data_IF_112552112838
#
_entry.id   IF_112552112838
#
_cell.length_a   1.000
_cell.length_b   1.000
_cell.length_c   1.000
_cell.angle_alpha   90.00
_cell.angle_beta   90.00
_cell.angle_gamma   90.00
#
_symmetry.space_group_name_H-M   'P 1'
#
loop_
_entity.id
_entity.type
_entity.pdbx_description
1 polymer ?
#
# COMPACT_ATOMS: atom_id res chain seq x y z
N UNK A 1 26.02 -54.81 30.19
CA UNK A 1 27.67 -53.74 30.20
C UNK A 1 28.18 -54.02 28.70
N UNK A 2 29.34 -52.16 28.48
CA UNK A 2 29.98 -52.08 27.08
C UNK A 2 28.62 -51.65 26.18
N UNK A 3 28.73 -50.37 25.52
CA UNK A 3 30.06 -49.46 25.39
C UNK A 3 30.50 -49.57 23.96
N UNK A 4 30.41 -49.20 22.72
CA UNK A 4 31.11 -48.05 22.46
C UNK A 4 31.16 -47.82 20.66
N UNK A 5 30.88 -46.94 20.16
CA UNK A 5 31.31 -45.66 19.12
C UNK A 5 31.53 -46.67 17.56
N UNK A 6 31.85 -45.87 16.46
CA UNK A 6 30.78 -44.72 15.91
C UNK A 6 31.29 -44.30 14.68
N UNK A 7 30.50 -43.30 14.45
CA UNK A 7 30.34 -42.43 13.15
C UNK A 7 29.73 -41.90 12.23
N UNK A 8 29.09 -40.69 12.72
CA UNK A 8 28.28 -40.01 12.19
C UNK A 8 29.09 -39.19 11.51
N UNK A 9 28.34 -38.85 9.77
CA UNK A 9 28.98 -38.45 8.83
C UNK A 9 27.90 -37.33 8.79
N UNK A 10 28.52 -35.94 9.59
CA UNK A 10 27.89 -34.52 8.94
C UNK A 10 28.33 -34.25 7.91
N UNK A 11 27.58 -33.85 6.93
CA UNK A 11 28.06 -32.82 5.76
C UNK A 11 27.63 -31.70 5.71
N UNK A 12 28.32 -30.26 6.62
CA UNK A 12 27.88 -29.37 6.43
C UNK A 12 28.60 -28.19 5.40
N UNK A 13 27.91 -27.84 4.56
CA UNK A 13 27.82 -27.00 3.66
C UNK A 13 28.13 -25.48 4.23
N UNK A 14 28.95 -24.80 4.25
CA UNK A 14 29.31 -23.42 5.15
C UNK A 14 28.36 -22.25 4.57
N UNK A 15 27.76 -21.09 5.68
CA UNK A 15 27.06 -19.97 5.03
C UNK A 15 27.56 -18.76 4.33
N UNK A 16 26.77 -18.23 3.54
CA UNK A 16 27.09 -17.31 2.89
C UNK A 16 27.46 -15.98 3.62
N UNK A 17 28.85 -15.83 4.03
CA UNK A 17 28.79 -14.97 5.12
C UNK A 17 29.50 -13.66 4.04
N UNK A 18 28.30 -12.53 4.46
CA UNK A 18 28.42 -11.15 3.88
C UNK A 18 29.73 -10.39 4.44
N UNK A 19 30.68 -9.96 3.22
CA UNK A 19 31.68 -8.95 3.52
C UNK A 19 31.13 -7.46 3.90
N UNK A 20 31.57 -7.13 4.93
CA UNK A 20 31.10 -5.21 5.15
C UNK A 20 32.78 -4.65 4.54
N UNK A 21 32.59 -3.49 3.51
CA UNK A 21 33.31 -2.70 3.37
C UNK A 21 34.35 -2.93 2.35
N UNK A 22 33.52 -2.40 0.83
CA UNK A 22 34.38 -1.35 0.15
C UNK A 22 33.97 -0.21 -0.56
N UNK A 23 34.73 0.81 -0.97
CA UNK A 23 34.22 2.60 -0.22
C UNK A 23 34.12 2.54 -2.36
N UNK A 24 32.91 3.45 -2.40
CA UNK A 24 32.84 3.50 -3.94
C UNK A 24 34.11 4.06 -4.26
N UNK A 25 34.77 3.93 -5.75
CA UNK A 25 35.64 4.51 -6.55
C UNK A 25 34.79 5.47 -7.51
N UNK A 26 35.40 7.00 -7.18
CA UNK A 26 34.95 7.65 -8.06
C UNK A 26 35.04 7.67 -9.59
N UNK A 27 34.20 7.65 -10.50
CA UNK A 27 34.31 7.25 -11.96
C UNK A 27 34.90 8.70 -12.73
N UNK A 28 35.79 9.03 -13.05
CA UNK A 28 36.59 10.15 -13.50
C UNK A 28 35.68 10.88 -14.69
N UNK A 29 35.46 11.85 -15.10
CA UNK A 29 35.18 12.57 -16.36
C UNK A 29 36.31 13.06 -17.15
N UNK A 30 35.76 13.42 -18.56
CA UNK A 30 36.64 13.60 -19.58
C UNK A 30 36.31 15.20 -20.24
N UNK A 31 36.73 16.13 -19.51
CA UNK A 31 37.15 17.25 -20.06
C UNK A 31 36.54 17.92 -21.27
N UNK A 32 35.20 19.50 -21.08
CA UNK A 32 36.04 20.30 -21.81
C UNK A 32 35.40 20.82 -23.23
N UNK A 33 34.02 21.67 -23.33
CA UNK A 33 34.44 22.51 -24.52
C UNK A 33 33.52 23.60 -23.91
N UNK A 34 34.25 25.18 -24.12
CA UNK A 34 34.23 26.16 -23.48
C UNK A 34 33.24 27.03 -23.76
N UNK A 35 32.56 27.96 -23.47
CA UNK A 35 31.64 29.03 -23.62
C UNK A 35 31.21 30.20 -22.55
N UNK A 36 31.51 31.14 -21.93
CA UNK A 36 31.86 32.47 -22.23
C UNK A 36 30.67 32.43 -20.31
N UNK A 37 31.14 33.07 -19.99
CA UNK A 37 31.44 34.15 -18.12
C UNK A 37 29.43 34.95 -18.40
N UNK A 38 28.97 35.05 -17.30
CA UNK A 38 30.03 36.52 -15.94
C UNK A 38 29.42 35.64 -14.43
N UNK A 39 30.38 36.53 -13.67
CA UNK A 39 30.70 36.19 -12.01
C UNK A 39 29.44 36.46 -11.20
N UNK A 40 29.39 36.48 -10.16
CA UNK A 40 28.36 36.38 -9.04
C UNK A 40 28.53 37.18 -8.16
N UNK A 41 27.23 37.60 -6.96
CA UNK A 41 27.92 38.35 -5.63
C UNK A 41 26.61 37.87 -4.73
N UNK A 42 27.77 37.63 -3.78
CA UNK A 42 27.34 37.12 -2.04
C UNK A 42 26.24 38.29 -1.71
N UNK A 43 25.54 38.10 -0.38
CA UNK A 43 25.71 38.68 0.51
C UNK A 43 24.19 38.43 1.50
N UNK A 44 24.52 38.41 2.76
CA UNK A 44 23.68 38.71 3.82
C UNK A 44 24.21 38.88 4.65
N UNK A 45 24.42 39.49 5.95
CA UNK A 45 23.14 39.95 6.57
C UNK A 45 23.39 40.95 7.44
N UNK A 46 21.92 42.24 7.67
CA UNK A 46 22.12 43.14 8.90
C UNK A 46 21.24 42.68 10.02
N UNK A 47 21.61 42.71 11.15
CA UNK A 47 20.82 42.40 12.64
C UNK A 47 21.69 43.82 13.22
N UNK A 48 20.96 44.60 14.21
CA UNK A 48 21.36 45.10 15.02
C UNK A 48 20.24 46.53 15.52
N UNK A 49 19.33 46.58 16.51
CA UNK A 49 18.93 47.60 16.94
C UNK A 49 19.68 48.43 18.31
N UNK A 50 19.67 50.07 17.92
CA UNK A 50 19.61 50.89 19.45
C UNK A 50 19.10 51.95 19.69
N UNK A 51 18.34 52.34 20.86
CA UNK A 51 18.43 53.17 21.86
C UNK A 51 16.81 53.18 22.83
N UNK A 52 17.47 52.67 23.98
CA UNK A 52 18.05 53.48 25.21
C UNK A 52 17.41 54.72 25.81
N UNK A 53 16.61 54.91 27.06
CA UNK A 53 17.29 55.26 28.42
C UNK A 53 16.32 54.90 29.14
N UNK A 54 16.45 53.88 30.14
CA UNK A 54 16.68 54.81 31.90
C UNK A 54 15.98 55.61 32.58
N UNK A 55 14.89 55.54 33.35
CA UNK A 55 15.41 55.11 34.71
C UNK A 55 15.48 56.59 35.78
N UNK A 56 15.10 56.33 36.78
CA UNK A 56 14.76 55.35 37.90
C UNK A 56 13.99 55.98 39.27
N UNK A 57 13.69 55.01 40.03
CA UNK A 57 13.65 54.81 41.78
C UNK A 57 12.67 56.07 42.81
N UNK A 58 11.63 55.52 43.03
CA UNK A 58 11.87 55.35 44.88
C UNK A 58 10.35 55.62 45.54
N UNK A 59 10.26 54.28 46.47
CA UNK A 59 9.42 54.37 47.43
C UNK A 59 8.60 55.46 48.12
N UNK A 60 7.69 55.33 48.54
CA UNK A 60 7.01 55.64 49.53
C UNK A 60 5.58 55.05 50.08
N UNK A 61 5.70 54.50 50.96
CA UNK A 61 4.35 54.46 51.94
C UNK A 61 3.21 55.55 52.08
N UNK A 62 1.96 55.02 51.91
CA UNK A 62 0.94 55.76 53.22
C UNK A 62 -0.36 55.50 53.08
N UNK A 63 -1.48 54.55 53.63
CA UNK A 63 -2.90 54.25 53.94
C UNK A 63 -3.00 55.67 53.99
N UNK A 64 -4.69 55.66 53.52
CA UNK A 64 -6.03 55.86 53.85
C UNK A 64 -6.99 55.12 53.22
N UNK A 65 -7.57 54.78 54.28
CA UNK A 65 -9.22 53.90 53.53
C UNK A 65 -9.92 55.19 53.40
N UNK A 66 -11.22 54.42 52.66
CA UNK A 66 -12.60 54.90 52.48
C UNK A 66 -13.42 55.11 51.05
N UNK A 67 -14.65 54.68 50.80
CA UNK A 67 -15.55 54.65 49.69
C UNK A 67 -15.16 54.80 48.14
N UNK A 68 -15.52 53.44 48.25
CA UNK A 68 -16.72 52.90 47.11
C UNK A 68 -16.51 51.59 46.75
N UNK A 69 -17.71 50.61 48.04
CA UNK A 69 -18.71 49.62 47.26
C UNK A 69 -19.73 50.08 45.97
N UNK A 70 -19.44 50.21 44.86
CA UNK A 70 -20.40 49.78 43.78
C UNK A 70 -19.89 49.77 42.52
N UNK A 71 -18.78 48.79 42.57
CA UNK A 71 -17.87 48.21 40.97
C UNK A 71 -18.02 46.57 41.31
N UNK A 72 -19.27 45.86 41.17
CA UNK A 72 -18.70 44.20 41.47
C UNK A 72 -20.19 44.13 40.59
N UNK A 73 -20.70 44.52 40.08
CA UNK A 73 -21.71 43.80 39.05
C UNK A 73 -21.89 43.84 37.68
N UNK A 74 -20.73 44.63 36.59
CA UNK A 74 -20.64 44.90 35.57
C UNK A 74 -19.37 43.92 35.04
N UNK A 75 -18.45 43.54 35.72
CA UNK A 75 -17.50 42.67 35.15
C UNK A 75 -17.67 41.10 34.88
N UNK A 76 -18.87 40.80 36.09
CA UNK A 76 -19.79 39.26 35.77
C UNK A 76 -20.74 38.89 34.74
N UNK A 77 -21.17 39.97 34.31
CA UNK A 77 -21.79 40.07 33.40
C UNK A 77 -21.55 39.48 31.58
N UNK A 78 -20.43 40.77 31.57
CA UNK A 78 -19.33 40.89 30.63
C UNK A 78 -18.75 39.19 30.31
N UNK A 79 -18.09 38.87 31.72
CA UNK A 79 -17.19 37.47 31.18
C UNK A 79 -18.43 36.62 31.22
N UNK A 80 -19.59 36.31 31.94
CA UNK A 80 -21.03 35.47 31.82
C UNK A 80 -21.36 35.32 30.30
N UNK A 81 -21.17 36.66 29.66
CA UNK A 81 -21.69 36.81 28.10
C UNK A 81 -20.74 36.57 27.23
N UNK A 82 -19.70 36.98 27.29
CA UNK A 82 -17.97 36.03 26.99
C UNK A 82 -17.91 34.72 26.98
N UNK A 83 -18.48 34.14 28.52
CA UNK A 83 -18.00 32.92 28.36
C UNK A 83 -19.69 32.16 27.70
N UNK A 84 -20.75 32.38 27.45
CA UNK A 84 -21.78 31.62 26.55
C UNK A 84 -21.61 32.38 25.27
N UNK A 85 -21.13 33.15 24.97
CA UNK A 85 -20.73 33.09 23.32
C UNK A 85 -19.64 31.87 22.90
N UNK A 86 -18.99 31.77 24.04
CA UNK A 86 -17.30 30.97 23.91
C UNK A 86 -18.29 29.60 23.90
N UNK A 87 -18.93 29.11 24.65
CA UNK A 87 -19.56 27.98 24.64
C UNK A 87 -20.82 28.01 23.33
N UNK A 88 -21.16 28.73 23.18
CA UNK A 88 -21.57 28.55 21.78
C UNK A 88 -21.48 28.02 20.36
N UNK A 89 -20.07 29.24 20.48
CA UNK A 89 -19.34 28.73 19.42
C UNK A 89 -18.30 27.28 19.79
N UNK A 90 -18.05 26.80 20.64
CA UNK A 90 -17.64 25.43 20.87
C UNK A 90 -18.55 24.23 20.92
N UNK A 91 -19.45 24.86 21.31
CA UNK A 91 -20.75 23.77 20.77
C UNK A 91 -20.90 23.47 19.21
N UNK A 92 -20.91 24.66 18.32
CA UNK A 92 -20.98 24.63 16.98
C UNK A 92 -20.05 24.44 15.95
N UNK A 93 -18.86 24.39 16.60
CA UNK A 93 -17.60 23.71 16.17
C UNK A 93 -17.20 22.28 16.57
N UNK A 94 -17.97 21.73 17.48
CA UNK A 94 -17.99 20.32 17.89
C UNK A 94 -19.01 19.49 16.87
N UNK A 95 -20.14 20.28 16.82
CA UNK A 95 -21.49 19.77 15.92
C UNK A 95 -20.80 20.11 14.50
N UNK A 96 -20.44 20.67 13.83
CA UNK A 96 -19.45 20.78 12.53
C UNK A 96 -18.60 19.42 12.29
N UNK A 97 -17.63 19.70 13.64
CA UNK A 97 -16.80 18.28 13.43
C UNK A 97 -17.75 16.69 13.43
N UNK A 98 -18.55 17.28 14.41
CA UNK A 98 -19.16 15.33 14.29
C UNK A 98 -19.75 15.11 13.59
N UNK A 99 -20.42 16.22 12.19
CA UNK A 99 -21.10 15.98 11.28
C UNK A 99 -19.81 15.57 10.29
N UNK A 100 -18.87 16.11 9.68
CA UNK A 100 -17.75 15.88 8.85
C UNK A 100 -17.17 14.27 9.45
N UNK A 101 -16.80 13.93 10.91
CA UNK A 101 -16.46 12.66 11.05
C UNK A 101 -17.89 11.55 10.52
N UNK A 102 -18.72 11.77 10.89
CA UNK A 102 -20.14 10.95 10.06
C UNK A 102 -20.09 10.78 8.81
N UNK A 103 -20.08 12.00 7.53
CA UNK A 103 -19.81 12.19 6.33
C UNK A 103 -18.51 10.96 5.97
N UNK A 104 -17.04 11.41 6.89
CA UNK A 104 -15.76 10.96 6.38
C UNK A 104 -16.21 9.24 6.38
N UNK A 105 -17.02 8.53 7.91
CA UNK A 105 -17.52 7.33 8.04
C UNK A 105 -18.25 6.64 7.17
N UNK A 106 -19.29 7.49 6.65
CA UNK A 106 -20.41 6.81 5.56
C UNK A 106 -19.80 6.92 4.26
N UNK A 107 -19.04 7.61 4.26
CA UNK A 107 -18.20 7.35 2.61
C UNK A 107 -17.39 6.55 2.42
N UNK A 108 -16.70 6.07 4.02
CA UNK A 108 -15.08 5.26 3.50
C UNK A 108 -15.48 3.92 4.37
N UNK A 109 -17.22 3.52 4.63
CA UNK A 109 -17.61 2.65 5.21
C UNK A 109 -17.18 1.53 4.20
N UNK A 110 -17.09 1.38 2.91
CA UNK A 110 -16.64 0.59 2.02
C UNK A 110 -15.46 -0.57 2.03
N UNK A 111 -14.83 0.50 2.58
CA UNK A 111 -13.31 -0.14 2.68
C UNK A 111 -13.29 -1.14 3.95
N UNK A 112 -14.49 -1.44 4.91
CA UNK A 112 -14.77 -2.84 5.51
C UNK A 112 -14.82 -4.23 4.49
N UNK A 113 -15.49 -3.69 3.71
CA UNK A 113 -15.52 -4.35 2.10
C UNK A 113 -14.61 -5.16 1.37
N UNK A 114 -13.43 -4.99 1.89
CA UNK A 114 -11.97 -5.72 1.12
C UNK A 114 -12.03 -6.86 2.21
N UNK A 115 -11.81 -7.57 0.53
CA UNK A 115 -11.73 -9.29 0.45
C UNK A 115 -9.94 -9.14 0.20
N UNK A 116 -8.97 -9.32 1.51
CA UNK A 116 -7.81 -10.02 1.58
C UNK A 116 -6.92 -10.70 0.52
N UNK A 117 -7.97 -12.04 0.62
CA UNK A 117 -7.49 -13.26 -0.08
C UNK A 117 -7.43 -12.76 -1.96
N UNK A 118 -8.69 -11.95 -2.19
CA UNK A 118 -8.59 -11.75 -3.67
C UNK A 118 -7.29 -10.56 -4.03
N UNK A 119 -7.34 -9.77 -2.60
CA UNK A 119 -6.19 -9.00 -3.49
C UNK A 119 -4.95 -8.84 -3.19
N UNK A 120 -4.37 -9.71 -1.87
CA UNK A 120 -2.82 -10.23 -2.20
C UNK A 120 -2.60 -11.14 -3.11
N UNK A 121 -3.29 -11.91 -3.52
CA UNK A 121 -3.13 -12.70 -4.61
C UNK A 121 -1.99 -13.81 -3.95
N UNK A 122 -2.04 -14.83 -3.08
CA UNK A 122 -1.08 -15.50 -2.25
C UNK A 122 -0.50 -16.35 -3.18
N UNK A 123 -1.67 -17.05 -3.81
CA UNK A 123 -1.46 -18.03 -5.44
C UNK A 123 -0.65 -17.26 -6.69
N UNK A 124 -0.30 -16.60 -6.88
CA UNK A 124 0.23 -15.81 -8.20
C UNK A 124 1.57 -16.94 -8.52
N UNK A 125 1.07 -17.57 -9.87
CA UNK A 125 2.21 -18.44 -9.73
C UNK A 125 3.47 -17.75 -10.37
N UNK A 126 4.35 -18.53 -10.02
CA UNK A 126 5.90 -18.14 -10.24
C UNK A 126 6.43 -17.55 -11.22
N UNK A 127 7.37 -17.02 -11.39
CA UNK A 127 8.20 -16.79 -12.81
C UNK A 127 9.31 -18.28 -12.94
N UNK A 128 9.74 -18.61 -12.24
CA UNK A 128 10.28 -20.38 -11.99
C UNK A 128 8.96 -21.78 -12.45
N UNK A 129 7.96 -21.50 -11.99
CA UNK A 129 6.91 -22.32 -12.42
C UNK A 129 6.75 -22.59 -13.83
N UNK A 130 6.24 -21.36 -14.67
CA UNK A 130 6.31 -20.42 -15.64
C UNK A 130 7.64 -20.83 -16.52
N UNK A 131 8.91 -21.31 -16.01
CA UNK A 131 10.21 -21.34 -16.37
C UNK A 131 9.73 -23.52 -16.86
N UNK A 132 10.10 -23.81 -16.07
CA UNK A 132 9.54 -24.99 -15.57
C UNK A 132 8.54 -25.93 -16.50
N UNK A 133 7.48 -25.11 -16.74
CA UNK A 133 6.40 -25.41 -17.79
C UNK A 133 6.96 -25.13 -19.08
N UNK A 134 7.44 -24.37 -19.16
CA UNK A 134 8.00 -23.52 -20.87
C UNK A 134 9.09 -25.05 -21.14
N UNK A 135 10.25 -24.89 -20.33
CA UNK A 135 10.97 -26.41 -20.36
C UNK A 135 10.59 -27.50 -20.42
N UNK A 136 9.73 -28.21 -20.13
CA UNK A 136 8.82 -29.36 -20.67
C UNK A 136 7.93 -29.20 -21.58
N UNK A 137 7.24 -28.43 -22.01
CA UNK A 137 6.65 -28.29 -23.04
C UNK A 137 7.62 -28.44 -24.65
N UNK A 138 9.10 -27.32 -24.27
CA UNK A 138 9.73 -27.35 -25.34
C UNK A 138 10.87 -28.79 -25.16
N UNK A 139 11.02 -29.08 -24.64
CA UNK A 139 11.40 -31.16 -24.83
C UNK A 139 10.98 -31.76 -24.94
N UNK A 140 9.25 -31.83 -25.10
CA UNK A 140 8.11 -32.88 -25.85
C UNK A 140 8.21 -32.40 -26.89
N UNK A 141 8.09 -31.26 -27.45
CA UNK A 141 7.97 -31.03 -29.03
C UNK A 141 9.78 -31.35 -29.56
N UNK A 142 10.99 -30.85 -28.36
CA UNK A 142 11.97 -31.19 -29.32
C UNK A 142 11.92 -33.06 -29.44
N UNK A 143 11.78 -34.03 -28.39
CA UNK A 143 11.07 -34.83 -28.54
C UNK A 143 10.63 -35.69 -29.92
N UNK A 144 9.21 -34.69 -30.30
CA UNK A 144 8.10 -35.24 -30.80
C UNK A 144 9.01 -35.00 -32.46
N UNK A 145 9.48 -33.66 -32.34
CA UNK A 145 10.36 -33.31 -33.84
C UNK A 145 11.54 -34.07 -34.35
N UNK A 146 12.30 -34.67 -32.95
CA UNK A 146 13.61 -35.72 -33.28
C UNK A 146 12.57 -37.06 -33.68
N UNK A 147 11.73 -37.56 -33.19
CA UNK A 147 10.74 -38.91 -33.57
C UNK A 147 10.27 -38.83 -35.67
N UNK A 148 10.17 -37.53 -35.44
CA UNK A 148 9.17 -37.15 -36.36
C UNK A 148 10.40 -36.97 -37.61
N UNK A 149 11.51 -36.75 -37.54
CA UNK A 149 12.55 -36.36 -38.19
C UNK A 149 13.33 -37.43 -38.61
N UNK A 150 13.53 -38.74 -37.56
CA UNK A 150 13.50 -39.83 -37.86
C UNK A 150 12.77 -40.99 -38.72
N UNK A 151 11.45 -40.87 -38.22
CA UNK A 151 10.59 -41.38 -38.77
C UNK A 151 10.67 -40.93 -40.78
N UNK A 152 10.99 -39.43 -41.24
CA UNK A 152 10.82 -39.06 -41.89
C UNK A 152 12.25 -39.46 -43.32
N UNK A 153 12.91 -39.47 -42.50
CA UNK A 153 14.24 -39.78 -42.94
C UNK A 153 14.42 -42.05 -43.41
N UNK A 154 13.55 -42.05 -42.38
CA UNK A 154 13.01 -43.57 -42.62
C UNK A 154 12.40 -43.93 -44.02
N UNK A 155 11.52 -43.02 -44.18
CA UNK A 155 10.31 -43.00 -45.78
C UNK A 155 11.42 -42.56 -46.77
N UNK A 156 12.17 -42.04 -46.45
CA UNK A 156 13.34 -41.34 -47.70
C UNK A 156 14.33 -42.74 -47.80
N UNK A 157 14.47 -43.26 -47.58
CA UNK A 157 15.69 -44.66 -47.47
C UNK A 157 16.75 -44.81 -47.07
N UNK A 158 17.08 -43.13 -46.37
CA UNK A 158 18.27 -43.38 -45.82
C UNK A 158 18.56 -44.32 -44.32
N UNK A 159 17.44 -44.58 -43.87
CA UNK A 159 17.75 -44.94 -42.93
C UNK A 159 17.34 -46.20 -42.41
N UNK A 160 17.68 -47.65 -42.14
CA UNK A 160 16.89 -49.25 -41.61
C UNK A 160 15.42 -48.90 -41.63
N UNK A 161 14.61 -49.68 -41.93
CA UNK A 161 12.97 -49.95 -41.64
C UNK A 161 12.89 -50.30 -40.06
N UNK A 162 13.18 -51.16 -39.50
CA UNK A 162 13.78 -51.32 -37.82
C UNK A 162 13.75 -49.79 -37.10
N UNK A 163 14.54 -49.11 -38.01
CA UNK A 163 14.75 -48.07 -37.05
C UNK A 163 13.68 -47.10 -37.24
N UNK A 164 13.11 -47.10 -38.74
CA UNK A 164 11.55 -46.29 -38.84
C UNK A 164 10.63 -46.49 -38.36
N UNK A 165 10.45 -47.64 -38.07
CA UNK A 165 9.27 -48.37 -37.21
C UNK A 165 9.72 -47.93 -35.39
N UNK A 166 10.64 -47.79 -35.60
CA UNK A 166 11.15 -47.71 -34.28
C UNK A 166 10.59 -46.26 -33.96
N UNK A 167 11.21 -45.10 -34.58
CA UNK A 167 10.67 -43.74 -34.68
C UNK A 167 9.06 -43.82 -34.87
N UNK A 168 8.69 -44.06 -35.83
CA UNK A 168 6.99 -44.08 -35.53
C UNK A 168 6.50 -44.43 -34.25
N UNK A 169 7.18 -45.37 -34.02
CA UNK A 169 6.26 -45.90 -32.50
C UNK A 169 6.42 -44.82 -31.50
N UNK A 170 7.45 -44.48 -31.06
CA UNK A 170 7.97 -43.24 -30.49
C UNK A 170 7.43 -42.15 -30.95
N UNK A 171 7.47 -41.54 -32.23
CA UNK A 171 6.01 -40.38 -32.36
C UNK A 171 5.23 -40.30 -31.80
N UNK A 172 3.97 -41.65 -32.11
CA UNK A 172 2.83 -41.65 -31.54
C UNK A 172 2.48 -41.78 -30.25
N UNK A 173 3.56 -42.35 -29.31
CA UNK A 173 3.74 -42.76 -28.19
C UNK A 173 3.72 -40.94 -27.04
N UNK A 174 4.79 -40.56 -28.07
CA UNK A 174 5.21 -38.93 -27.38
C UNK A 174 4.18 -38.08 -27.76
N UNK A 175 3.41 -38.17 -29.06
CA UNK A 175 2.01 -37.81 -28.97
C UNK A 175 0.99 -37.73 -28.25
N UNK A 176 0.59 -38.75 -28.02
CA UNK A 176 -0.13 -39.52 -27.38
C UNK A 176 -0.34 -38.56 -25.80
N UNK A 177 1.52 -38.69 -25.18
CA UNK A 177 1.87 -38.02 -24.24
C UNK A 177 1.41 -36.62 -23.82
N UNK A 178 1.16 -35.94 -25.12
CA UNK A 178 0.81 -34.36 -25.22
C UNK A 178 -0.36 -34.11 -24.98
N UNK A 179 -1.38 -35.07 -25.14
CA UNK A 179 -2.95 -35.16 -25.20
C UNK A 179 -2.95 -34.06 -23.79
N UNK A 180 -3.85 -33.58 -23.18
CA UNK A 180 -3.70 -32.86 -21.98
C UNK A 180 -4.80 -33.97 -21.13
N UNK A 181 -5.82 -34.79 -21.78
CA UNK A 181 -6.20 -35.45 -20.86
C UNK A 181 -5.57 -36.97 -20.65
N UNK A 182 -4.27 -37.70 -21.10
CA UNK A 182 -3.56 -38.65 -21.15
C UNK A 182 -2.20 -38.12 -20.08
N UNK A 183 -2.18 -36.82 -20.71
CA UNK A 183 -0.69 -36.31 -19.40
C UNK A 183 -1.87 -35.61 -18.06
N UNK A 184 -2.62 -35.01 -17.55
CA UNK A 184 -3.52 -34.89 -16.80
C UNK A 184 -3.62 -36.58 -15.52
N UNK A 185 -3.71 -37.94 -16.06
CA UNK A 185 -3.44 -38.90 -15.49
C UNK A 185 -2.27 -39.41 -15.27
N UNK A 186 -1.37 -38.71 -15.88
CA UNK A 186 0.61 -39.42 -15.72
C UNK A 186 0.96 -38.24 -14.87
N UNK A 187 0.78 -36.91 -14.92
CA UNK A 187 1.01 -36.12 -14.31
C UNK A 187 0.22 -34.90 -14.04
N UNK A 188 0.80 -34.57 -12.02
CA UNK A 188 -0.67 -33.48 -11.74
C UNK A 188 0.18 -31.96 -12.19
N UNK A 189 1.52 -31.95 -13.04
CA UNK A 189 1.97 -30.59 -13.19
C UNK A 189 1.09 -29.78 -13.85
N UNK A 190 1.09 -28.69 -13.97
CA UNK A 190 0.40 -27.45 -14.45
C UNK A 190 0.74 -27.35 -15.84
N UNK A 191 -0.21 -26.61 -16.71
CA UNK A 191 0.05 -26.53 -18.05
C UNK A 191 0.47 -25.48 -18.30
N UNK A 192 1.83 -24.59 -18.81
CA UNK A 192 1.91 -23.54 -18.97
C UNK A 192 0.58 -22.37 -19.53
N UNK A 193 -0.27 -22.75 -20.43
CA UNK A 193 -1.15 -22.26 -20.83
C UNK A 193 -2.01 -22.29 -19.38
N UNK A 194 -2.27 -23.30 -18.54
CA UNK A 194 -3.17 -22.97 -17.42
C UNK A 194 -2.41 -22.11 -16.09
N UNK A 195 -1.47 -21.87 -15.88
CA UNK A 195 -0.72 -21.03 -15.47
C UNK A 195 -0.98 -19.96 -15.97
N UNK A 196 -0.78 -19.38 -17.47
CA UNK A 196 -1.28 -18.32 -18.03
C UNK A 196 -2.94 -17.84 -17.63
N UNK A 197 -3.74 -18.69 -17.72
CA UNK A 197 -5.20 -18.65 -17.57
C UNK A 197 -5.20 -18.49 -16.14
N UNK A 198 -4.57 -18.44 -15.21
CA UNK A 198 -4.33 -18.78 -14.03
C UNK A 198 -4.58 -17.23 -13.92
N UNK A 199 -2.86 -16.62 -14.07
CA UNK A 199 -2.45 -15.38 -14.00
C UNK A 199 -3.71 -14.34 -14.57
N UNK A 200 -3.99 -14.09 -15.29
CA UNK A 200 -4.96 -13.47 -16.18
C UNK A 200 -6.23 -13.58 -14.88
N UNK A 201 -6.87 -14.52 -15.01
CA UNK A 201 -7.74 -14.56 -14.13
C UNK A 201 -7.88 -14.42 -12.90
N UNK A 202 -6.56 -14.36 -11.78
CA UNK A 202 -6.26 -13.54 -10.59
C UNK A 202 -6.27 -11.52 -11.07
N UNK A 203 -5.80 -11.59 -12.29
CA UNK A 203 -5.82 -10.28 -12.01
C UNK A 203 -7.24 -9.51 -12.95
N UNK A 204 -8.34 -10.49 -13.22
CA UNK A 204 -9.44 -9.81 -13.47
C UNK A 204 -10.19 -9.99 -12.60
N UNK A 205 -10.24 -10.73 -11.96
CA UNK A 205 -10.86 -10.83 -10.29
C UNK A 205 -10.40 -9.85 -9.91
N UNK A 206 -8.85 -9.45 -9.37
CA UNK A 206 -8.60 -8.50 -8.70
C UNK A 206 -9.11 -6.97 -9.13
N UNK A 207 -9.36 -6.84 -10.71
CA UNK A 207 -9.66 -5.36 -10.85
C UNK A 207 -11.12 -5.38 -10.71
N UNK A 208 -11.78 -6.78 -10.75
CA UNK A 208 -13.65 -6.76 -10.38
C UNK A 208 -13.42 -6.15 -9.37
N UNK A 209 -12.85 -6.55 -8.07
CA UNK A 209 -12.79 -6.17 -6.68
C UNK A 209 -12.88 -4.78 -6.65
N UNK A 210 -11.93 -4.57 -7.33
CA UNK A 210 -11.75 -3.13 -6.94
C UNK A 210 -12.29 -2.21 -7.64
N UNK A 211 -12.83 -2.30 -9.12
CA UNK A 211 -13.94 -1.76 -9.47
C UNK A 211 -15.22 -1.47 -8.33
N UNK A 212 -15.34 -2.93 -7.84
CA UNK A 212 -16.61 -2.61 -6.99
C UNK A 212 -16.46 -2.06 -5.78
N UNK A 213 -14.81 -1.80 -5.00
CA UNK A 213 -14.84 -0.75 -4.07
C UNK A 213 -14.47 0.50 -3.66
N UNK A 214 -14.05 1.14 -5.26
CA UNK A 214 -14.21 1.74 -6.10
C UNK A 214 -15.49 2.62 -6.14
N UNK A 215 -16.45 1.91 -6.79
CA UNK A 215 -17.75 2.83 -7.43
C UNK A 215 -17.67 3.50 -8.16
N UNK A 216 -18.37 4.58 -7.92
CA UNK A 216 -18.83 5.68 -8.63
C UNK A 216 -17.76 6.95 -8.03
N UNK A 217 -17.72 6.59 -7.13
CA UNK A 217 -16.91 8.55 -6.49
C UNK A 217 -15.56 8.24 -5.65
N UNK A 218 -14.77 6.95 -6.34
CA UNK A 218 -13.78 7.21 -6.03
C UNK A 218 -12.74 6.59 -4.37
N UNK A 219 -13.46 5.32 -3.90
CA UNK A 219 -12.99 5.27 -2.17
C UNK A 219 -11.86 5.73 -2.13
N UNK A 220 -10.68 5.25 -2.57
CA UNK A 220 -9.64 5.86 -2.10
C UNK A 220 -9.11 7.30 -2.25
N UNK A 221 -10.12 8.05 -3.15
CA UNK A 221 -9.74 9.67 -3.08
C UNK A 221 -10.91 10.19 -1.65
N UNK A 222 -11.50 9.46 -1.44
CA UNK A 222 -12.66 9.66 -0.21
C UNK A 222 -11.54 9.35 0.71
N UNK A 223 -10.94 8.22 1.10
CA UNK A 223 -10.35 8.07 1.94
C UNK A 223 -8.92 8.71 2.43
N UNK A 224 -8.62 10.14 1.40
CA UNK A 224 -7.36 10.75 1.73
C UNK A 224 -7.62 11.63 2.95
N UNK A 225 -9.04 12.40 3.01
CA UNK A 225 -9.11 12.79 4.14
C UNK A 225 -9.28 12.36 5.30
N UNK A 226 -8.86 10.91 5.40
CA UNK A 226 -9.30 10.07 6.75
C UNK A 226 -7.14 10.39 7.05
N UNK A 227 -6.52 10.57 6.11
CA UNK A 227 -4.99 11.09 6.79
C UNK A 227 -4.90 12.04 7.86
N UNK A 228 -5.81 12.43 8.23
CA UNK A 228 -5.82 12.85 9.69
C UNK A 228 -5.44 12.45 10.66
N UNK A 229 -6.07 11.16 10.60
CA UNK A 229 -5.89 10.08 11.45
C UNK A 229 -4.96 8.89 11.35
N UNK A 230 -4.35 8.83 9.93
CA UNK A 230 -3.31 8.34 9.94
C UNK A 230 -2.38 8.89 8.55
N UNK A 231 -1.65 9.57 9.25
CA UNK A 231 -0.54 10.23 8.03
C UNK A 231 0.00 8.81 6.76
N UNK A 232 0.32 7.66 7.48
CA UNK A 232 0.59 6.90 6.21
C UNK A 232 -0.63 6.77 4.72
N UNK A 233 -1.64 7.21 4.88
CA UNK A 233 -1.82 7.69 3.74
C UNK A 233 -1.85 8.89 2.96
N UNK A 234 -1.19 9.87 3.15
CA UNK A 234 -0.66 10.61 2.56
C UNK A 234 0.89 10.17 2.21
N UNK A 235 1.59 9.40 2.43
CA UNK A 235 2.54 8.83 1.68
C UNK A 235 2.96 8.95 0.04
N UNK A 236 3.75 9.17 -0.77
CA UNK A 236 3.57 10.24 -1.72
C UNK A 236 4.15 8.71 -2.66
N UNK A 237 4.41 7.40 -2.28
CA UNK A 237 3.97 6.16 -2.74
C UNK A 237 2.53 5.82 -3.48
N UNK A 238 1.46 6.67 -2.42
CA UNK A 238 0.24 6.36 -2.88
C UNK A 238 -0.12 7.55 -3.63
N UNK A 239 0.50 8.61 -4.00
CA UNK A 239 -0.20 9.80 -4.61
C UNK A 239 -0.42 9.18 -6.21
N UNK A 240 0.03 8.51 -6.33
CA UNK A 240 -0.38 8.36 -8.31
C UNK A 240 -1.81 7.09 -7.97
N UNK A 241 -2.01 6.72 -7.01
CA UNK A 241 -3.12 5.55 -6.61
C UNK A 241 -4.08 6.80 -6.48
N UNK A 242 -3.84 7.46 -5.39
CA UNK A 242 -4.99 8.73 -5.57
C UNK A 242 -5.44 9.14 -6.81
N UNK A 243 -4.26 9.83 -7.43
CA UNK A 243 -4.83 10.69 -8.79
C UNK A 243 -5.70 9.71 -9.89
N UNK A 244 -5.30 8.25 -9.90
CA UNK A 244 -5.93 7.64 -10.92
C UNK A 244 -7.29 7.13 -10.22
N UNK A 245 -7.63 7.38 -8.68
CA UNK A 245 -8.98 7.05 -7.90
C UNK A 245 -9.51 8.51 -7.82
N UNK A 246 -9.70 9.30 -8.28
CA UNK A 246 -10.11 10.47 -8.33
C UNK A 246 -10.47 11.12 -9.87
N UNK A 247 -9.54 10.06 -11.10
CA UNK A 247 -9.92 9.79 -12.10
C UNK A 247 -10.87 8.62 -12.96
N UNK A 248 -11.09 8.10 -11.78
CA UNK A 248 -12.05 6.81 -11.70
C UNK A 248 -11.52 6.09 -12.53
N UNK A 249 -10.11 6.07 -13.11
CA UNK A 249 -9.16 5.16 -13.79
C UNK A 249 -8.48 4.13 -12.86
N UNK A 250 -8.75 3.51 -11.92
CA UNK A 250 -8.01 2.90 -10.71
C UNK A 250 -8.12 1.66 -11.28
N UNK A 251 -9.03 0.74 -11.71
CA UNK A 251 -9.29 -0.60 -11.84
C UNK A 251 -8.67 -0.85 -13.43
N UNK A 252 -8.56 0.38 -14.45
CA UNK A 252 -7.46 0.09 -15.61
C UNK A 252 -6.04 0.32 -15.29
N UNK A 253 -5.94 1.19 -14.19
CA UNK A 253 -4.11 1.78 -14.40
C UNK A 253 -3.92 0.28 -13.21
N UNK A 254 -4.58 -0.86 -12.78
CA UNK A 254 -4.17 -1.80 -11.63
C UNK A 254 -3.46 -3.10 -12.94
N UNK A 255 -2.77 -2.77 -13.84
CA UNK A 255 -2.04 -3.23 -14.76
C UNK A 255 -1.33 -4.93 -14.05
N UNK A 256 -0.60 -4.35 -13.50
CA UNK A 256 0.43 -5.29 -12.83
C UNK A 256 0.27 -5.81 -11.07
N UNK A 257 0.94 -6.69 -10.85
CA UNK A 257 0.29 -7.51 -9.39
C UNK A 257 0.93 -6.63 -8.22
N UNK A 258 2.22 -5.82 -8.73
CA UNK A 258 3.19 -4.64 -7.60
C UNK A 258 1.91 -3.38 -7.62
N UNK A 259 1.04 -2.66 -8.71
CA UNK A 259 0.11 -1.81 -8.03
C UNK A 259 -0.74 -2.99 -7.55
N UNK A 260 -1.60 -3.69 -7.83
CA UNK A 260 -2.53 -4.61 -6.86
C UNK A 260 -2.06 -4.61 -5.49
N UNK A 261 -1.13 -4.57 -5.07
CA UNK A 261 -0.63 -4.83 -3.65
C UNK A 261 -0.08 -3.72 -3.28
N UNK A 262 0.17 -2.47 -3.88
CA UNK A 262 -0.16 -1.55 -3.33
C UNK A 262 -1.04 -0.62 -2.46
N UNK A 263 -1.92 -1.10 -3.92
CA UNK A 263 -3.66 -0.61 -3.33
C UNK A 263 -4.10 -1.51 -2.16
N UNK A 264 -3.80 -3.05 -2.12
CA UNK A 264 -4.08 -3.21 -0.96
C UNK A 264 -3.47 -2.60 0.09
N UNK A 265 -2.42 -2.75 0.10
CA UNK A 265 -1.34 -2.01 1.51
C UNK A 265 -1.89 -0.41 2.07
N UNK A 266 -2.50 0.23 1.07
CA UNK A 266 -3.27 1.71 1.06
C UNK A 266 -5.04 1.29 1.67
N UNK A 267 -4.93 0.22 1.81
CA UNK A 267 -7.03 -0.07 1.65
C UNK A 267 -6.55 -0.85 3.27
N UNK A 268 -6.07 -1.32 3.53
CA UNK A 268 -5.10 -1.95 4.67
C UNK A 268 -5.01 -0.31 5.82
N UNK A 269 -4.03 0.48 5.23
CA UNK A 269 -3.66 1.60 6.40
C UNK A 269 -5.12 2.45 6.71
N UNK A 270 -6.34 2.73 5.38
CA UNK A 270 -7.14 2.91 5.44
C UNK A 270 -8.40 2.82 6.23
N UNK A 271 -8.40 0.89 6.17
CA UNK A 271 -8.93 0.64 7.54
C UNK A 271 -8.64 0.74 9.02
N UNK A 272 -7.76 0.91 9.45
CA UNK A 272 -6.89 1.31 10.36
C UNK A 272 -7.08 2.73 10.48
N UNK A 273 -7.05 3.73 9.70
CA UNK A 273 -7.55 4.85 9.85
C UNK A 273 -8.88 4.88 9.91
N UNK A 274 -9.78 4.73 9.22
CA UNK A 274 -11.28 3.87 9.62
C UNK A 274 -11.54 3.78 10.80
N UNK A 275 -10.56 2.44 12.01
CA UNK A 275 -11.09 2.28 13.57
C UNK A 275 -10.77 3.26 14.15
N UNK A 276 -9.73 4.19 13.58
CA UNK A 276 -9.38 5.17 14.54
C UNK A 276 -10.64 6.43 14.59
N UNK A 277 -10.59 6.83 13.68
CA UNK A 277 -12.01 7.82 13.34
C UNK A 277 -13.24 7.36 14.23
N UNK A 278 -13.38 6.30 14.15
CA UNK A 278 -14.84 5.67 14.67
C UNK A 278 -14.49 5.38 16.14
N UNK A 279 -13.10 5.25 16.74
CA UNK A 279 -12.83 5.77 18.05
C UNK A 279 -12.94 6.86 18.48
N UNK A 280 -12.40 7.73 17.72
CA UNK A 280 -12.31 9.48 17.71
C UNK A 280 -13.87 10.07 17.77
N UNK A 281 -14.67 9.46 17.09
CA UNK A 281 -16.18 9.50 16.85
C UNK A 281 -16.97 9.40 18.33
N UNK A 282 -16.64 8.27 18.73
CA UNK A 282 -17.37 7.29 19.95
C UNK A 282 -16.64 8.24 21.01
N UNK A 283 -15.57 9.03 20.78
CA UNK A 283 -14.58 9.59 22.45
C UNK A 283 -15.41 10.94 21.95
N UNK A 284 -15.71 11.41 21.18
CA UNK A 284 -15.94 12.78 21.41
C UNK A 284 -17.43 13.42 21.31
N UNK A 285 -18.02 11.95 21.15
CA UNK A 285 -19.75 11.64 21.18
C UNK A 285 -20.09 11.30 22.48
N UNK A 286 -19.11 10.81 23.45
CA UNK A 286 -19.38 10.84 25.14
C UNK A 286 -18.71 12.24 25.57
N UNK A 287 -17.97 12.83 25.19
CA UNK A 287 -17.32 14.18 25.49
C UNK A 287 -18.87 15.72 25.65
N UNK A 288 -19.47 15.58 24.63
CA UNK A 288 -20.45 15.73 23.75
C UNK A 288 -21.88 15.73 25.40
N UNK A 289 -21.92 14.23 25.54
CA UNK A 289 -22.82 14.14 26.05
C UNK A 289 -22.49 14.23 27.83
N UNK A 290 -21.40 14.07 28.08
CA UNK A 290 -20.90 14.88 29.09
C UNK A 290 -21.02 16.21 29.64
N UNK A 291 -20.47 16.87 28.45
CA UNK A 291 -20.90 18.45 28.70
C UNK A 291 -22.18 18.71 28.43
N UNK A 292 -23.24 18.03 28.12
CA UNK A 292 -24.71 17.93 28.03
C UNK A 292 -25.43 18.91 26.99
N UNK A 293 -24.44 18.67 25.63
CA UNK A 293 -24.51 19.13 24.38
C UNK A 293 -25.36 17.86 23.74
N UNK A 294 -26.93 18.19 24.30
CA UNK A 294 -27.70 16.66 23.68
C UNK A 294 -28.28 17.03 22.37
N UNK A 295 -28.17 18.12 21.50
CA UNK A 295 -28.65 18.45 20.41
C UNK A 295 -27.42 18.12 19.36
N UNK A 296 -26.45 17.90 19.89
CA UNK A 296 -24.77 17.40 19.07
C UNK A 296 -24.40 15.78 18.94
N UNK A 297 -25.15 15.10 20.48
CA UNK A 297 -25.00 14.20 20.34
C UNK A 297 -25.20 13.02 19.34
N UNK A 298 -25.05 11.94 18.56
CA UNK A 298 -25.80 11.22 17.60
C UNK A 298 -26.50 10.17 17.70
N UNK A 299 -27.60 10.48 18.03
CA UNK A 299 -28.79 9.26 18.19
C UNK A 299 -28.19 8.05 17.46
N UNK A 300 -28.43 6.52 17.77
CA UNK A 300 -27.94 5.92 17.09
C UNK A 300 -29.26 5.40 16.77
N UNK A 301 -29.36 5.62 14.85
CA UNK A 301 -30.65 5.13 14.27
C UNK A 301 -30.80 3.58 14.28
N UNK A 302 -30.85 3.59 15.87
CA UNK A 302 -32.51 1.65 15.23
C UNK A 302 -32.55 1.73 14.01
N UNK A 303 -31.84 0.63 13.44
CA UNK A 303 -32.06 -0.17 12.39
C UNK A 303 -33.86 -0.56 12.16
N UNK A 304 -34.03 -0.10 10.89
CA UNK A 304 -34.99 -0.64 9.91
C UNK A 304 -34.28 -2.02 9.11
#
# INVERSE_FOLDING_TARGET
MAQNTAADSKTETPGAVLHPGRAADPVKEPAVQAGTSVAPQNHDPSKAPAESQAGPDAENTVDVEEEQEEITEQDEESEEAGESESQDIEQSLAESSQRQRRLLLKQCDRVLLLDFNLLSMADWPDNFEMAAARRNRDLWVFSALAAASVFLSGLTGYVPAWLAGGGFGAFVIILLLGVPFVRRLYSAKPSYLDLLFKRQRMMRDARKHAEHLEGKDGLVWQCVRMADYNHALRHPRFRQLVQMSEHHMLPLWLTRRDRVRLYLIYLLEAEKAYTRVQKAFFDSNQQAIDNGWQDVAAEPQSGA
#
